data_IF_480988778800
#
_entry.id   IF_480988778800
#
_cell.length_a   1.000
_cell.length_b   1.000
_cell.length_c   1.000
_cell.angle_alpha   90.00
_cell.angle_beta   90.00
_cell.angle_gamma   90.00
#
_symmetry.space_group_name_H-M   'P 1'
#
loop_
_entity.id
_entity.type
_entity.pdbx_description
1 polymer ?
#
# COMPACT_ATOMS: atom_id res chain seq x y z
N UNK A 1 12.24 6.26 14.42
CA UNK A 1 12.52 4.78 14.99
C UNK A 1 11.43 4.17 13.99
N UNK A 2 12.23 3.15 13.48
CA UNK A 2 11.31 2.28 12.64
C UNK A 2 10.18 1.56 13.37
N UNK A 3 9.03 1.51 12.78
CA UNK A 3 8.04 0.80 13.42
C UNK A 3 8.33 -0.99 13.05
N UNK A 4 8.34 -1.62 14.10
CA UNK A 4 9.11 -2.64 14.15
C UNK A 4 7.74 -4.26 13.84
N UNK A 5 6.83 -4.20 14.46
CA UNK A 5 5.51 -4.71 14.52
C UNK A 5 4.61 -3.95 13.48
N UNK A 6 3.83 -4.63 12.69
CA UNK A 6 2.32 -4.45 12.06
C UNK A 6 1.47 -4.42 13.20
N UNK A 7 0.32 -3.38 13.05
CA UNK A 7 -0.47 -3.50 13.89
C UNK A 7 -1.42 -4.27 13.27
N UNK A 8 -2.27 -4.60 14.36
CA UNK A 8 -3.79 -5.64 13.89
C UNK A 8 -4.63 -4.76 12.62
N UNK A 9 -4.81 -6.00 11.31
CA UNK A 9 -5.84 -5.38 10.25
C UNK A 9 -6.88 -5.01 11.16
N UNK A 10 -7.93 -3.91 10.78
CA UNK A 10 -9.36 -3.52 11.35
C UNK A 10 -9.90 -4.46 10.27
N UNK A 11 -10.15 -5.86 10.24
CA UNK A 11 -10.84 -6.77 9.20
C UNK A 11 -12.33 -6.30 8.98
N UNK A 12 -12.28 -6.21 7.46
CA UNK A 12 -13.79 -5.38 6.52
C UNK A 12 -13.82 -4.15 6.40
N UNK A 13 -12.89 -2.83 7.69
CA UNK A 13 -12.49 -1.96 6.92
C UNK A 13 -12.08 -1.57 5.61
N UNK A 14 -12.53 -0.79 4.52
CA UNK A 14 -12.17 -0.52 3.28
C UNK A 14 -10.84 -0.08 3.13
N UNK A 15 -9.87 -0.25 2.12
CA UNK A 15 -9.07 0.51 2.17
C UNK A 15 -9.17 2.46 2.02
N UNK A 16 -8.09 2.75 2.09
CA UNK A 16 -8.17 4.03 2.20
C UNK A 16 -7.87 4.36 0.74
N UNK A 17 -8.32 5.67 0.38
CA UNK A 17 -8.00 6.19 -0.77
C UNK A 17 -6.96 6.57 -1.11
N UNK A 18 -5.74 6.81 -2.38
CA UNK A 18 -4.56 6.82 -2.36
C UNK A 18 -4.31 7.58 -3.71
N UNK A 19 -3.60 8.59 -3.91
CA UNK A 19 -3.34 9.30 -5.34
C UNK A 19 -1.60 9.36 -4.98
N UNK A 20 -1.09 8.51 -5.79
CA UNK A 20 0.67 8.57 -5.80
C UNK A 20 1.02 8.33 -6.83
N UNK A 21 2.37 9.46 -7.10
CA UNK A 21 3.22 8.60 -8.17
C UNK A 21 4.14 7.99 -8.42
N UNK A 22 3.77 7.19 -9.38
CA UNK A 22 4.55 5.71 -9.44
C UNK A 22 6.17 6.53 -10.30
N UNK A 23 6.66 5.04 -10.35
CA UNK A 23 8.18 5.07 -11.08
C UNK A 23 8.36 5.79 -12.26
N UNK A 24 6.95 5.66 -13.14
CA UNK A 24 6.72 5.80 -14.33
C UNK A 24 6.58 7.86 -14.89
N UNK A 25 6.32 8.34 -13.47
CA UNK A 25 5.71 9.49 -13.62
C UNK A 25 4.42 9.53 -13.74
N UNK A 26 3.59 8.58 -13.62
CA UNK A 26 1.90 8.65 -13.66
C UNK A 26 1.51 8.64 -12.60
N UNK A 27 0.40 9.32 -12.42
CA UNK A 27 -0.26 9.10 -10.92
C UNK A 27 -1.07 7.70 -11.08
N UNK A 28 -1.08 7.49 -9.81
CA UNK A 28 -1.92 5.76 -9.52
C UNK A 28 -2.87 6.00 -8.41
N UNK A 29 -3.95 5.22 -8.37
CA UNK A 29 -4.54 5.56 -7.64
C UNK A 29 -5.25 3.88 -7.02
N UNK A 30 -5.84 4.15 -6.10
CA UNK A 30 -6.58 2.86 -5.59
C UNK A 30 -7.58 1.79 -6.88
N UNK A 31 -8.37 2.91 -7.33
CA UNK A 31 -9.21 2.14 -8.61
C UNK A 31 -8.55 1.32 -9.43
N UNK A 32 -7.15 2.29 -10.51
CA UNK A 32 -6.46 1.72 -10.83
C UNK A 32 -5.57 0.27 -10.63
N UNK A 33 -5.46 -0.06 -9.24
CA UNK A 33 -4.84 -1.14 -8.96
C UNK A 33 -5.87 -2.22 -8.43
N UNK A 34 -7.11 -1.74 -8.60
CA UNK A 34 -7.70 -3.12 -8.49
C UNK A 34 -8.04 -3.91 -9.10
N UNK A 35 -7.70 -5.72 -8.13
CA UNK A 35 -7.73 -6.82 -9.12
C UNK A 35 -9.06 -7.21 -8.84
N UNK A 36 -9.57 -8.06 -9.60
CA UNK A 36 -10.94 -9.31 -9.60
C UNK A 36 -10.86 -9.61 -8.22
N UNK A 37 -9.57 -10.71 -7.46
CA UNK A 37 -9.57 -11.60 -6.36
C UNK A 37 -8.88 -10.53 -5.36
N UNK A 38 -8.93 -9.54 -5.27
CA UNK A 38 -8.31 -8.82 -4.12
C UNK A 38 -7.05 -7.64 -4.83
N UNK A 39 -6.30 -6.84 -4.01
CA UNK A 39 -5.36 -5.69 -3.85
C UNK A 39 -4.59 -6.58 -2.92
N UNK A 40 -3.13 -6.69 -3.76
CA UNK A 40 -1.73 -6.46 -2.37
C UNK A 40 -1.01 -5.13 -2.26
N UNK A 41 -1.21 -4.77 -1.01
CA UNK A 41 -0.22 -3.49 -0.66
C UNK A 41 0.55 -3.69 0.25
N UNK A 42 2.04 -3.18 -0.50
CA UNK A 42 2.97 -3.46 0.59
C UNK A 42 3.23 -2.30 0.90
N UNK A 43 4.27 -2.28 2.23
CA UNK A 43 4.95 -0.90 2.54
C UNK A 43 6.23 -1.37 2.81
N UNK A 44 7.08 -0.85 1.63
CA UNK A 44 8.33 -1.15 2.05
C UNK A 44 9.69 0.09 1.78
N UNK A 45 11.07 -0.61 1.80
CA UNK A 45 11.47 0.77 1.53
C UNK A 45 13.10 0.50 0.90
N UNK A 46 14.15 1.04 0.85
CA UNK A 46 15.70 0.33 -0.06
C UNK A 46 16.76 0.27 0.85
N UNK A 47 16.28 0.71 2.27
CA UNK A 47 17.39 0.50 3.20
C UNK A 47 17.02 0.30 4.23
N UNK A 48 15.86 -0.56 4.60
CA UNK A 48 15.68 -1.42 5.90
C UNK A 48 15.98 -2.82 5.91
N UNK A 49 16.50 -2.79 6.61
CA UNK A 49 17.19 -4.44 7.10
C UNK A 49 16.29 -5.34 7.27
N UNK A 50 15.13 -5.03 7.67
CA UNK A 50 13.79 -5.77 7.91
C UNK A 50 13.25 -5.54 6.78
#
# INVERSE_FOLDING_TARGET
>A
MTLTKTPICDFGKKAENFELKSIENKIVNLNDVKGKNGTLIMFICNHCPY
#
